data_IF_041457746809
#
_entry.id   IF_041457746809
#
_cell.length_a   1.000
_cell.length_b   1.000
_cell.length_c   1.000
_cell.angle_alpha   90.00
_cell.angle_beta   90.00
_cell.angle_gamma   90.00
#
_symmetry.space_group_name_H-M   'P 1'
#
loop_
_entity.id
_entity.type
_entity.pdbx_description
1 polymer ?
#
# COMPACT_ATOMS: atom_id res chain seq x y z
N UNK A 1 -75.71 -40.34 0.48
CA UNK A 1 -75.04 -39.73 -0.47
C UNK A 1 -73.46 -39.89 0.15
N UNK A 2 -72.69 -40.63 -0.35
CA UNK A 2 -71.47 -40.35 -1.53
C UNK A 2 -70.10 -41.66 -1.75
N UNK A 3 -70.84 -41.29 -3.15
CA UNK A 3 -69.61 -42.07 -3.86
C UNK A 3 -67.76 -41.98 -3.80
N UNK A 4 -66.86 -42.78 -4.08
CA UNK A 4 -66.07 -42.68 -4.56
C UNK A 4 -64.99 -43.97 -4.36
N UNK A 5 -64.21 -44.46 -4.89
CA UNK A 5 -64.01 -45.02 -6.52
C UNK A 5 -62.31 -45.66 -6.80
N UNK A 6 -63.07 -46.80 -7.43
CA UNK A 6 -61.90 -47.91 -7.63
C UNK A 6 -60.61 -47.21 -8.34
N UNK A 7 -59.46 -47.97 -8.10
CA UNK A 7 -58.51 -48.49 -8.77
C UNK A 7 -57.89 -47.08 -10.01
N UNK A 8 -56.67 -47.10 -9.80
CA UNK A 8 -55.40 -47.04 -10.46
C UNK A 8 -54.00 -46.37 -9.78
N UNK A 9 -53.10 -47.47 -9.95
CA UNK A 9 -51.55 -48.28 -11.05
C UNK A 9 -51.16 -47.37 -11.23
N UNK A 10 -49.70 -48.32 -11.10
CA UNK A 10 -48.86 -48.00 -11.86
C UNK A 10 -47.78 -46.67 -11.79
N UNK A 11 -46.51 -46.39 -10.87
CA UNK A 11 -45.14 -46.22 -11.14
C UNK A 11 -44.10 -46.30 -9.80
N UNK A 12 -43.88 -47.95 -10.03
CA UNK A 12 -42.95 -48.41 -9.22
C UNK A 12 -41.46 -48.09 -10.56
N UNK A 13 -41.72 -46.70 -11.05
CA UNK A 13 -40.38 -46.31 -11.75
C UNK A 13 -40.14 -45.22 -11.80
N UNK A 14 -40.55 -44.31 -10.45
CA UNK A 14 -40.18 -42.92 -10.52
C UNK A 14 -38.90 -42.88 -9.16
N UNK A 15 -38.58 -43.73 -8.57
CA UNK A 15 -38.06 -44.07 -7.33
C UNK A 15 -36.91 -44.35 -7.57
N UNK A 16 -36.36 -45.07 -8.44
CA UNK A 16 -34.44 -45.56 -8.86
C UNK A 16 -33.71 -44.50 -10.06
N UNK A 17 -34.72 -43.27 -10.34
CA UNK A 17 -33.67 -42.41 -10.73
C UNK A 17 -33.33 -41.29 -9.73
N UNK A 18 -34.13 -40.99 -8.81
CA UNK A 18 -33.63 -39.88 -7.92
C UNK A 18 -32.20 -40.06 -7.34
N UNK A 19 -31.94 -41.53 -7.28
CA UNK A 19 -30.39 -42.28 -6.86
C UNK A 19 -29.31 -41.89 -7.27
N UNK A 20 -29.31 -41.27 -8.78
CA UNK A 20 -28.15 -41.29 -9.63
C UNK A 20 -27.90 -39.66 -9.93
N UNK A 21 -28.31 -38.71 -9.14
CA UNK A 21 -28.27 -37.62 -9.82
C UNK A 21 -27.11 -36.44 -8.66
N UNK A 22 -26.90 -37.31 -7.23
CA UNK A 22 -26.25 -36.92 -6.15
C UNK A 22 -24.86 -36.87 -6.20
N UNK A 23 -24.03 -37.07 -7.57
CA UNK A 23 -22.34 -37.41 -7.51
C UNK A 23 -21.75 -36.23 -8.13
N UNK A 24 -22.14 -34.25 -8.00
CA UNK A 24 -21.77 -33.21 -7.96
C UNK A 24 -21.57 -32.30 -6.73
N UNK A 25 -21.82 -33.07 -4.99
CA UNK A 25 -21.72 -31.53 -4.37
C UNK A 25 -20.14 -31.57 -3.45
N UNK A 26 -18.97 -31.39 -3.61
CA UNK A 26 -18.26 -30.64 -3.36
C UNK A 26 -17.51 -31.65 -2.16
N UNK A 27 -16.61 -31.70 -2.25
CA UNK A 27 -15.48 -32.28 -1.44
C UNK A 27 -15.69 -31.25 -0.20
N UNK A 28 -16.73 -31.97 1.01
CA UNK A 28 -16.69 -31.03 2.25
C UNK A 28 -15.51 -31.28 2.75
N UNK A 29 -14.57 -30.52 3.21
CA UNK A 29 -13.20 -31.12 3.81
C UNK A 29 -13.79 -31.19 5.15
N UNK A 30 -13.29 -32.78 5.62
CA UNK A 30 -13.72 -33.24 6.81
C UNK A 30 -13.28 -32.27 7.94
N UNK A 31 -15.01 -32.71 9.18
CA UNK A 31 -14.59 -31.53 9.96
C UNK A 31 -13.31 -31.55 11.38
N UNK A 32 -12.69 -32.56 11.29
CA UNK A 32 -11.34 -32.46 12.26
C UNK A 32 -10.39 -31.30 11.56
N UNK A 33 -10.13 -31.49 10.12
CA UNK A 33 -9.44 -30.33 10.06
C UNK A 33 -9.41 -28.91 9.53
N UNK A 34 -10.85 -28.30 9.96
CA UNK A 34 -11.26 -26.84 10.47
C UNK A 34 -11.18 -26.44 11.72
N UNK A 35 -11.34 -27.48 12.45
CA UNK A 35 -11.44 -27.33 14.35
C UNK A 35 -9.56 -27.37 14.54
N UNK A 36 -8.98 -27.71 13.79
CA UNK A 36 -7.02 -27.74 13.88
C UNK A 36 -7.01 -26.58 13.53
N UNK A 37 -7.51 -25.98 12.59
CA UNK A 37 -7.32 -24.74 11.91
C UNK A 37 -7.92 -23.57 12.76
N UNK A 38 -8.98 -23.58 13.32
CA UNK A 38 -9.75 -22.64 13.99
C UNK A 38 -9.34 -22.49 15.46
N UNK A 39 -8.82 -23.63 15.78
CA UNK A 39 -7.75 -23.73 17.27
C UNK A 39 -6.50 -22.79 17.02
N UNK A 40 -5.93 -23.07 15.90
CA UNK A 40 -4.49 -22.49 15.61
C UNK A 40 -4.57 -21.02 15.30
N UNK A 41 -5.85 -20.77 14.75
CA UNK A 41 -6.01 -19.22 14.59
C UNK A 41 -6.55 -18.57 15.72
N UNK A 42 -7.66 -19.57 16.40
CA UNK A 42 -7.55 -18.96 18.28
C UNK A 42 -6.69 -18.23 18.77
N UNK A 43 -5.63 -19.03 18.86
CA UNK A 43 -3.94 -19.06 19.66
C UNK A 43 -3.41 -17.78 18.65
N UNK A 44 -3.41 -17.45 17.93
CA UNK A 44 -2.54 -16.66 16.55
C UNK A 44 -3.24 -15.39 17.12
N UNK A 45 -4.29 -15.32 16.94
CA UNK A 45 -5.39 -14.20 17.38
C UNK A 45 -5.20 -13.90 18.72
N UNK A 46 -5.10 -14.57 19.60
CA UNK A 46 -4.85 -14.13 21.24
C UNK A 46 -3.47 -13.74 21.23
N UNK A 47 -2.51 -14.55 20.81
CA UNK A 47 -0.92 -13.90 20.54
C UNK A 47 -0.98 -12.62 20.32
N UNK A 48 -1.72 -12.23 19.05
CA UNK A 48 -1.40 -10.76 18.48
C UNK A 48 -1.91 -9.74 19.41
N UNK A 49 -3.23 -10.28 19.88
CA UNK A 49 -3.88 -9.51 20.97
C UNK A 49 -2.83 -8.87 22.32
N UNK A 50 -1.76 -10.12 22.62
CA UNK A 50 -1.12 -9.74 23.59
C UNK A 50 -0.30 -8.58 23.26
N UNK A 51 0.34 -9.22 21.77
CA UNK A 51 1.69 -8.56 21.66
C UNK A 51 0.86 -6.62 20.96
N UNK A 52 -0.25 -6.61 20.38
CA UNK A 52 -0.49 -5.39 20.50
C UNK A 52 -1.03 -4.48 21.78
N UNK A 53 -1.38 -4.94 22.90
CA UNK A 53 -1.45 -4.52 24.22
C UNK A 53 -0.04 -4.23 24.64
N UNK A 54 1.10 -5.34 24.63
CA UNK A 54 2.37 -4.85 25.00
C UNK A 54 2.92 -3.25 24.45
N UNK A 55 2.70 -3.25 22.75
CA UNK A 55 2.72 -2.22 22.53
C UNK A 55 2.14 -0.93 22.86
N UNK A 56 0.97 -1.14 23.18
CA UNK A 56 -0.02 0.13 23.62
C UNK A 56 0.58 0.51 24.82
N UNK A 57 0.78 -0.66 26.09
CA UNK A 57 1.31 -0.39 27.36
C UNK A 57 3.24 0.38 27.12
N UNK A 58 3.91 -0.25 26.12
CA UNK A 58 5.06 0.96 26.00
C UNK A 58 4.85 2.11 24.69
N UNK A 59 3.92 1.99 24.33
CA UNK A 59 3.78 3.93 23.88
C UNK A 59 3.23 4.93 25.21
N UNK A 60 2.18 4.15 25.67
CA UNK A 60 1.45 4.77 27.31
C UNK A 60 2.63 5.40 28.13
N UNK A 61 3.95 4.09 28.42
CA UNK A 61 4.84 4.64 28.70
C UNK A 61 5.87 5.62 28.17
N UNK A 62 6.13 5.42 27.36
CA UNK A 62 7.06 6.75 26.11
C UNK A 62 6.29 8.29 26.31
N UNK A 63 4.75 8.04 26.29
CA UNK A 63 4.26 9.47 26.30
C UNK A 63 4.21 9.50 27.82
N UNK A 64 3.97 9.01 28.40
CA UNK A 64 4.29 9.40 29.73
C UNK A 64 5.53 9.85 30.31
N UNK A 65 6.76 9.32 29.99
CA UNK A 65 7.64 9.72 29.98
C UNK A 65 8.03 11.39 29.30
N UNK A 66 8.05 11.08 28.05
CA UNK A 66 7.88 12.65 27.41
C UNK A 66 6.42 13.65 27.83
N UNK A 67 5.77 13.67 28.79
CA UNK A 67 4.86 14.60 29.79
C UNK A 67 5.96 15.42 31.01
N UNK A 68 6.59 14.21 31.00
CA UNK A 68 7.54 15.05 32.64
C UNK A 68 8.82 15.98 32.28
N UNK A 69 9.32 15.84 31.01
CA UNK A 69 10.36 16.62 30.46
C UNK A 69 9.54 18.19 29.89
N UNK A 70 8.24 18.51 30.29
CA UNK A 70 8.03 19.77 29.67
C UNK A 70 8.07 21.41 29.57
N UNK A 71 9.54 20.95 29.56
CA UNK A 71 10.51 22.05 29.29
C UNK A 71 11.01 22.32 28.08
N UNK A 72 11.55 21.54 27.30
CA UNK A 72 12.19 20.97 26.00
C UNK A 72 11.19 20.61 24.84
N UNK A 73 9.93 20.38 25.65
CA UNK A 73 9.42 19.74 23.86
C UNK A 73 8.35 20.96 23.34
N UNK A 74 8.45 22.43 23.64
CA UNK A 74 8.04 23.51 22.91
C UNK A 74 8.87 23.74 21.82
N UNK A 75 10.12 23.55 21.78
CA UNK A 75 10.86 23.39 20.52
C UNK A 75 11.12 22.71 19.71
N UNK A 76 10.93 20.96 20.08
CA UNK A 76 10.95 20.07 19.62
C UNK A 76 9.41 19.92 18.69
N UNK A 77 8.16 20.31 19.53
CA UNK A 77 7.09 20.28 18.89
C UNK A 77 7.06 21.74 17.36
N UNK A 78 8.16 22.74 17.84
CA UNK A 78 8.07 23.43 16.52
C UNK A 78 9.09 23.10 15.50
N UNK A 79 9.92 22.28 16.09
CA UNK A 79 10.71 21.95 14.98
C UNK A 79 10.04 20.67 14.03
N UNK A 80 9.25 19.91 14.92
CA UNK A 80 8.04 18.64 14.13
C UNK A 80 7.21 19.41 13.49
N UNK A 81 6.94 20.73 13.86
CA UNK A 81 5.34 21.36 12.63
C UNK A 81 6.57 21.98 11.76
N UNK A 82 7.42 22.61 12.07
CA UNK A 82 8.12 22.48 10.75
C UNK A 82 8.80 22.24 9.73
N UNK A 83 9.05 20.40 11.00
CA UNK A 83 9.54 19.73 9.65
C UNK A 83 8.41 19.03 9.19
N UNK A 84 6.74 19.02 9.60
CA UNK A 84 5.43 18.41 9.54
C UNK A 84 5.32 19.70 8.06
N UNK A 85 5.53 20.78 8.61
CA UNK A 85 5.31 21.57 6.92
C UNK A 85 6.55 21.49 5.63
N UNK A 86 7.19 21.48 5.97
CA UNK A 86 8.52 20.72 5.06
C UNK A 86 8.52 19.78 5.03
N UNK A 87 7.71 18.12 5.47
CA UNK A 87 7.83 17.21 4.96
C UNK A 87 6.33 16.94 4.53
N UNK A 88 5.19 18.04 4.47
CA UNK A 88 4.17 18.42 3.45
C UNK A 88 4.55 18.36 1.81
N UNK A 89 5.59 17.11 1.67
CA UNK A 89 5.95 16.76 0.61
C UNK A 89 3.95 16.65 -0.18
N UNK A 90 4.31 17.78 -1.16
CA UNK A 90 2.86 18.29 -1.99
C UNK A 90 2.28 17.04 -2.46
N UNK A 91 1.08 16.76 -2.35
CA UNK A 91 0.02 16.09 -2.82
C UNK A 91 0.91 15.14 -4.10
N UNK A 92 0.44 13.91 -4.00
CA UNK A 92 0.69 12.76 -4.92
C UNK A 92 1.29 13.32 -6.25
N UNK A 93 0.37 13.61 -6.86
CA UNK A 93 0.20 14.89 -7.77
C UNK A 93 1.86 15.88 -7.97
N UNK A 94 2.65 16.61 -7.28
CA UNK A 94 3.46 17.32 -6.79
C UNK A 94 4.78 16.18 -7.32
N UNK A 95 4.88 15.43 -6.06
CA UNK A 95 6.02 14.89 -5.94
C UNK A 95 6.37 13.99 -7.54
N UNK A 96 4.92 13.43 -8.02
CA UNK A 96 5.10 12.60 -9.63
C UNK A 96 5.78 13.92 -10.31
N UNK A 97 5.50 14.51 -10.60
CA UNK A 97 6.05 15.98 -11.53
C UNK A 97 7.73 16.48 -11.29
N UNK A 98 7.48 15.86 -9.83
CA UNK A 98 9.15 16.42 -9.46
C UNK A 98 10.06 15.60 -9.95
N UNK A 99 9.67 14.20 -9.63
CA UNK A 99 10.01 13.28 -11.14
C UNK A 99 10.26 13.06 -12.15
N UNK A 100 9.45 13.54 -13.15
CA UNK A 100 9.16 13.88 -13.82
C UNK A 100 10.02 14.77 -14.44
N UNK A 101 10.41 15.95 -13.87
CA UNK A 101 11.75 17.07 -14.32
C UNK A 101 12.68 16.52 -14.09
N UNK A 102 12.96 15.76 -12.63
CA UNK A 102 14.40 14.90 -12.45
C UNK A 102 14.45 13.68 -13.54
N UNK A 103 13.66 13.23 -14.12
CA UNK A 103 14.07 11.87 -15.13
C UNK A 103 14.44 13.04 -16.47
N UNK A 104 13.28 13.56 -17.07
CA UNK A 104 13.60 14.49 -18.01
C UNK A 104 15.18 15.47 -17.95
N UNK A 105 15.57 15.85 -16.42
CA UNK A 105 16.44 16.52 -16.63
C UNK A 105 17.98 16.02 -17.04
N UNK A 106 18.23 13.99 -16.18
CA UNK A 106 18.89 13.48 -16.45
C UNK A 106 19.43 12.88 -18.22
N UNK A 107 17.85 12.80 -18.40
CA UNK A 107 17.75 12.17 -20.21
C UNK A 107 18.45 13.31 -20.85
N UNK A 108 18.48 15.04 -20.61
CA UNK A 108 18.79 15.84 -21.57
C UNK A 108 20.71 16.31 -21.38
N UNK A 109 20.70 15.92 -19.79
CA UNK A 109 22.21 15.42 -19.88
C UNK A 109 22.79 14.61 -20.37
N UNK A 110 22.06 13.10 -20.24
CA UNK A 110 22.76 12.22 -20.63
C UNK A 110 23.01 12.72 -22.58
N UNK A 111 22.07 12.91 -23.52
CA UNK A 111 21.92 13.35 -24.65
C UNK A 111 23.03 14.27 -24.83
N UNK A 112 23.13 15.33 -24.18
CA UNK A 112 24.22 16.20 -24.01
C UNK A 112 26.00 16.05 -23.95
N UNK A 113 25.78 14.73 -23.13
CA UNK A 113 27.22 14.02 -23.09
C UNK A 113 27.03 13.02 -24.24
N UNK A 114 26.19 12.60 -24.65
CA UNK A 114 26.48 11.86 -26.00
C UNK A 114 27.17 12.72 -27.30
N UNK A 115 26.27 14.05 -26.85
CA UNK A 115 26.89 15.29 -28.09
C UNK A 115 28.17 15.03 -27.89
N UNK A 116 29.09 14.59 -26.89
CA UNK A 116 30.17 15.39 -27.20
C UNK A 116 30.54 16.41 -25.81
N UNK A 117 29.12 17.10 -25.15
CA UNK A 117 29.59 18.33 -24.10
C UNK A 117 30.22 17.82 -23.23
N UNK A 118 31.43 18.69 -22.28
CA UNK A 118 31.62 18.17 -21.41
C UNK A 118 30.84 18.69 -19.72
N UNK A 119 31.11 17.85 -19.03
CA UNK A 119 29.62 17.97 -17.72
C UNK A 119 29.81 18.54 -17.46
N UNK A 120 30.30 19.71 -17.31
CA UNK A 120 29.81 21.11 -16.74
C UNK A 120 28.86 21.82 -17.53
N UNK A 121 29.36 21.71 -18.85
CA UNK A 121 28.31 22.25 -20.14
C UNK A 121 27.15 21.77 -20.40
N UNK A 122 27.52 19.92 -20.66
CA UNK A 122 26.03 19.65 -20.66
C UNK A 122 24.47 19.66 -19.15
N UNK A 123 25.56 19.96 -18.03
CA UNK A 123 24.39 20.21 -16.70
C UNK A 123 24.05 21.46 -17.34
N UNK A 124 24.48 22.70 -17.54
CA UNK A 124 23.89 23.91 -17.70
C UNK A 124 23.21 23.83 -18.85
N UNK A 125 23.12 23.07 -20.00
CA UNK A 125 22.61 22.95 -20.77
C UNK A 125 21.05 21.89 -20.73
N UNK A 126 21.54 20.52 -20.12
CA UNK A 126 20.10 20.57 -19.24
C UNK A 126 18.88 21.26 -18.88
N UNK A 127 20.06 22.01 -17.81
CA UNK A 127 18.90 22.72 -17.16
C UNK A 127 18.16 23.66 -17.77
N UNK A 128 18.88 24.04 -19.23
CA UNK A 128 18.66 25.23 -20.02
C UNK A 128 17.15 24.35 -20.47
N UNK A 129 17.61 23.27 -20.92
CA UNK A 129 15.81 22.24 -21.46
C UNK A 129 14.77 22.42 -20.70
N UNK A 130 15.35 22.11 -19.31
CA UNK A 130 14.49 21.82 -17.65
C UNK A 130 13.75 23.07 -17.94
N UNK A 131 14.03 24.56 -17.83
CA UNK A 131 13.57 25.80 -17.74
C UNK A 131 12.60 26.03 -19.01
N UNK A 132 12.77 25.51 -20.65
CA UNK A 132 12.06 25.64 -21.93
C UNK A 132 11.23 24.96 -21.12
N UNK A 133 10.76 23.59 -20.86
CA UNK A 133 10.00 22.94 -20.88
C UNK A 133 9.15 22.97 -19.57
N UNK A 134 9.50 23.20 -18.53
CA UNK A 134 8.78 22.85 -17.25
C UNK A 134 8.81 24.61 -16.91
N UNK A 135 9.13 25.90 -17.27
CA UNK A 135 9.18 27.04 -16.81
C UNK A 135 10.73 27.28 -15.81
N UNK A 136 10.89 28.56 -16.10
CA UNK A 136 12.30 28.69 -15.72
C UNK A 136 12.49 28.80 -13.82
N UNK A 137 10.88 29.18 -13.25
CA UNK A 137 10.94 28.63 -12.03
C UNK A 137 11.61 27.39 -11.54
N UNK A 138 11.68 26.44 -12.39
CA UNK A 138 11.94 24.64 -12.42
C UNK A 138 13.20 24.61 -12.52
N UNK A 139 14.47 25.39 -12.68
CA UNK A 139 15.44 25.42 -13.16
C UNK A 139 16.02 25.22 -11.68
N UNK A 140 17.40 24.23 -11.88
CA UNK A 140 18.38 24.06 -10.19
C UNK A 140 19.82 25.15 -10.43
N UNK A 141 20.23 24.97 -9.05
CA UNK A 141 20.92 26.20 -8.87
C UNK A 141 22.77 24.91 -9.37
N UNK A 142 23.82 25.70 -10.09
CA UNK A 142 24.99 24.83 -10.16
C UNK A 142 25.60 23.55 -9.32
N UNK A 143 25.18 24.13 -8.09
CA UNK A 143 25.65 23.17 -6.72
C UNK A 143 24.53 21.67 -6.79
N UNK A 144 23.35 22.23 -7.44
CA UNK A 144 22.27 21.14 -6.96
C UNK A 144 22.38 20.41 -7.92
N UNK A 145 22.78 20.64 -9.73
CA UNK A 145 22.88 20.35 -10.67
C UNK A 145 23.91 19.34 -10.66
N UNK A 146 25.55 19.64 -10.00
CA UNK A 146 26.38 18.51 -9.38
C UNK A 146 25.90 17.84 -8.67
N UNK A 147 25.31 17.94 -7.41
CA UNK A 147 24.23 16.71 -6.87
C UNK A 147 23.18 15.77 -7.50
N UNK A 148 22.96 16.70 -8.59
CA UNK A 148 21.86 15.43 -9.17
C UNK A 148 22.39 14.78 -10.18
N UNK A 149 23.26 15.36 -10.80
CA UNK A 149 23.89 14.80 -11.81
C UNK A 149 25.29 13.95 -11.67
N UNK A 150 26.00 14.33 -11.14
CA UNK A 150 27.28 13.85 -10.63
C UNK A 150 27.40 12.09 -11.43
#
# INVERSE_FOLDING_TARGET
MKSKEKKKGKNKRAEKELKKGKKKAGKVAKPGKLKESAKALRKEIHRLTQELQLKDDQLKALKQGAQADSAAVNDLDMLADFLHESSDTGSISERKKIWERHQYLRSRYEAHLEAGLLKPAARRSADADLRERYGDETGYTEEQLDSILS
#
